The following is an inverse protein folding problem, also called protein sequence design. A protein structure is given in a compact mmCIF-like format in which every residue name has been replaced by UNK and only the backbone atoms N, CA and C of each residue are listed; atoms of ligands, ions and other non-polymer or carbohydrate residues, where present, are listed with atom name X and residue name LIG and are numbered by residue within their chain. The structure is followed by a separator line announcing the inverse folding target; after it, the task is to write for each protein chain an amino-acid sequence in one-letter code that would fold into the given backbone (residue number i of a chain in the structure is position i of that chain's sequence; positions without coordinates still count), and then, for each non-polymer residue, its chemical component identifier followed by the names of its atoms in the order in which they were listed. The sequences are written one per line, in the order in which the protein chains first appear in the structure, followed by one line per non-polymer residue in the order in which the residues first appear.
data_IF_237561593581
#
_entry.id   IF_237561593581
#
_cell.length_a   1.000
_cell.length_b   1.000
_cell.length_c   1.000
_cell.angle_alpha   90.00
_cell.angle_beta   90.00
_cell.angle_gamma   90.00
#
_symmetry.space_group_name_H-M   'P 1'
#
loop_
_entity.id
_entity.type
_entity.pdbx_description
1 polymer ?
#
# COMPACT_ATOMS: atom_id res chain seq x y z
N UNK A 1 4.88 52.11 2.53
CA UNK A 1 5.75 53.69 2.65
C UNK A 1 5.83 54.22 1.59
N UNK A 2 6.88 53.68 0.58
CA UNK A 2 6.98 54.24 -0.58
C UNK A 2 5.86 55.16 -1.23
N UNK A 3 4.39 54.66 -1.56
CA UNK A 3 3.54 55.61 -2.16
C UNK A 3 2.96 56.72 -1.41
N UNK A 4 3.25 56.22 0.19
CA UNK A 4 3.09 57.95 0.51
C UNK A 4 3.84 58.84 0.57
N UNK A 5 5.38 58.04 0.81
CA UNK A 5 6.19 59.15 0.39
C UNK A 5 6.65 59.96 -0.91
N UNK A 6 5.99 58.91 -1.77
CA UNK A 6 5.72 59.61 -3.33
C UNK A 6 5.04 60.32 -3.51
N UNK A 7 3.49 60.49 -2.96
CA UNK A 7 2.50 61.40 -2.86
C UNK A 7 2.85 62.41 -1.97
N UNK A 8 3.12 62.29 -0.71
CA UNK A 8 3.95 64.01 -0.71
C UNK A 8 4.93 64.97 -1.05
N UNK A 9 6.10 63.89 -1.92
CA UNK A 9 6.63 64.44 -2.95
C UNK A 9 6.29 65.18 -4.06
N UNK A 10 4.97 64.59 -4.93
CA UNK A 10 4.04 64.90 -5.76
C UNK A 10 3.39 66.23 -4.95
N UNK A 11 2.87 66.03 -3.67
CA UNK A 11 2.22 67.55 -3.54
C UNK A 11 3.16 68.47 -3.30
N UNK A 12 4.51 67.99 -3.04
CA UNK A 12 5.34 69.42 -2.22
C UNK A 12 5.66 69.61 -3.75
N UNK A 13 6.09 69.16 -4.01
CA UNK A 13 6.88 69.91 -6.15
C UNK A 13 5.58 70.43 -6.63
N UNK A 14 4.39 69.92 -7.40
CA UNK A 14 3.39 70.87 -7.60
C UNK A 14 2.57 71.68 -6.63
N UNK A 15 2.19 71.66 -5.89
CA UNK A 15 2.33 73.03 -4.86
C UNK A 15 2.86 74.12 -4.76
N UNK A 16 4.84 73.56 -4.73
CA UNK A 16 5.47 75.07 -4.57
C UNK A 16 6.36 75.37 -5.80
N UNK A 17 6.57 74.55 -6.23
CA UNK A 17 7.42 74.96 -7.85
C UNK A 17 6.08 74.76 -8.99
N UNK A 18 5.23 74.23 -8.81
CA UNK A 18 4.32 74.47 -10.30
C UNK A 18 3.51 75.68 -9.73
N UNK A 19 2.93 75.93 -8.55
CA UNK A 19 1.79 76.60 -7.96
C UNK A 19 0.42 75.86 -8.62
N UNK A 20 0.51 74.82 -9.12
CA UNK A 20 -0.84 74.21 -9.24
C UNK A 20 -2.14 74.46 -7.95
N UNK A 21 -3.48 74.36 -8.77
CA UNK A 21 -4.53 74.43 -7.67
C UNK A 21 -4.30 72.63 -6.94
N UNK A 22 -5.11 72.71 -5.51
CA UNK A 22 -5.15 71.17 -4.97
C UNK A 22 -5.89 70.16 -5.74
N UNK A 23 -6.95 70.59 -6.71
CA UNK A 23 -7.57 69.41 -7.10
C UNK A 23 -6.81 69.02 -8.43
N UNK A 24 -5.62 69.82 -9.37
CA UNK A 24 -5.11 69.61 -9.99
C UNK A 24 -3.76 68.28 -9.46
N UNK A 25 -3.13 68.92 -8.34
CA UNK A 25 -2.50 68.16 -7.75
C UNK A 25 -2.97 66.68 -6.83
N UNK A 26 -4.56 66.73 -6.49
CA UNK A 26 -5.06 65.56 -6.17
C UNK A 26 -5.16 64.85 -7.53
N UNK A 27 -5.87 65.21 -8.63
CA UNK A 27 -5.70 64.65 -10.01
C UNK A 27 -4.23 63.66 -10.29
N UNK A 28 -3.61 64.15 -10.09
CA UNK A 28 -2.14 64.00 -10.24
C UNK A 28 -1.48 62.79 -9.51
N UNK A 29 -1.52 62.98 -7.89
CA UNK A 29 -1.43 61.91 -7.31
C UNK A 29 -2.33 60.54 -7.38
N UNK A 30 -3.92 60.61 -7.87
CA UNK A 30 -4.72 59.46 -8.13
C UNK A 30 -4.03 59.15 -9.36
N UNK A 31 -4.08 59.95 -10.04
CA UNK A 31 -3.27 59.05 -11.34
C UNK A 31 -1.88 58.46 -11.23
N UNK A 32 -1.02 58.76 -10.90
CA UNK A 32 -0.06 58.09 -10.54
C UNK A 32 -0.14 57.01 -9.70
N UNK A 33 -1.59 57.00 -8.26
CA UNK A 33 -1.58 55.54 -7.58
C UNK A 33 -2.17 54.34 -8.70
N UNK A 34 -2.84 55.06 -9.60
CA UNK A 34 -3.36 53.82 -10.47
C UNK A 34 -2.47 53.36 -11.71
N UNK A 35 -1.20 53.70 -11.54
CA UNK A 35 -0.34 53.38 -12.43
C UNK A 35 0.61 52.18 -11.71
N UNK A 36 0.84 52.76 -10.41
CA UNK A 36 1.48 51.97 -9.49
C UNK A 36 0.98 50.68 -9.25
N UNK A 37 -0.46 50.53 -8.77
CA UNK A 37 -1.51 49.33 -8.55
C UNK A 37 -1.13 48.41 -9.64
N UNK A 38 0.00 47.01 -9.53
CA UNK A 38 -0.34 45.87 -10.58
C UNK A 38 -1.56 45.44 -11.03
N UNK A 39 -2.61 45.45 -11.41
CA UNK A 39 -3.75 45.05 -11.53
C UNK A 39 -3.78 43.86 -12.34
N UNK A 40 -2.74 44.07 -13.60
CA UNK A 40 -2.56 42.71 -14.46
C UNK A 40 -1.67 41.85 -13.75
N UNK A 41 -1.05 41.78 -12.66
CA UNK A 41 -0.28 40.90 -12.16
C UNK A 41 -1.28 40.06 -11.05
N UNK A 42 -2.59 40.51 -10.10
CA UNK A 42 -3.75 39.74 -9.84
C UNK A 42 -4.16 39.03 -10.61
N UNK A 43 -4.72 39.41 -12.18
CA UNK A 43 -5.34 38.65 -13.08
C UNK A 43 -4.06 37.65 -13.51
N UNK A 44 -3.17 38.00 -13.47
CA UNK A 44 -2.26 36.70 -14.21
C UNK A 44 -2.06 35.50 -13.36
N UNK A 45 -2.12 36.12 -12.39
CA UNK A 45 -1.59 34.87 -11.18
C UNK A 45 -2.71 34.19 -10.84
N UNK A 46 -4.35 34.66 -11.08
CA UNK A 46 -5.17 33.73 -10.82
C UNK A 46 -5.45 32.98 -12.14
N UNK A 47 -4.93 33.45 -13.49
CA UNK A 47 -4.78 32.68 -14.67
C UNK A 47 -4.28 31.40 -14.55
N UNK A 48 -2.86 31.91 -14.22
CA UNK A 48 -2.06 30.64 -14.10
C UNK A 48 -2.39 29.50 -12.92
N UNK A 49 -3.21 29.78 -11.69
CA UNK A 49 -3.24 29.09 -10.64
C UNK A 49 -4.34 28.24 -11.62
N UNK A 50 -6.20 28.29 -12.35
CA UNK A 50 -6.64 28.47 -12.61
C UNK A 50 -6.08 27.34 -14.02
N UNK A 51 -4.77 27.68 -14.51
CA UNK A 51 -4.76 26.81 -15.54
C UNK A 51 -3.49 25.47 -15.20
N UNK A 52 -2.84 25.64 -13.95
CA UNK A 52 -2.37 25.04 -13.28
C UNK A 52 -2.84 23.65 -12.96
N UNK A 53 -4.12 24.28 -12.21
CA UNK A 53 -5.43 23.33 -11.84
C UNK A 53 -5.89 22.58 -13.05
N UNK A 54 -6.24 23.32 -13.67
CA UNK A 54 -6.37 22.29 -15.36
C UNK A 54 -5.31 21.14 -15.47
N UNK A 55 -4.43 21.61 -15.50
CA UNK A 55 -3.14 20.68 -15.86
C UNK A 55 -3.12 19.56 -14.87
N UNK A 56 -3.14 19.50 -13.21
CA UNK A 56 -3.09 19.01 -12.41
C UNK A 56 -4.58 17.73 -12.77
N UNK A 57 -5.61 18.30 -13.19
CA UNK A 57 -6.58 17.52 -13.24
C UNK A 57 -6.54 16.57 -14.33
N UNK A 58 -6.16 17.09 -15.54
CA UNK A 58 -5.68 16.15 -16.95
C UNK A 58 -4.36 15.08 -16.11
N UNK A 59 -3.69 15.56 -15.44
CA UNK A 59 -2.85 14.21 -14.58
C UNK A 59 -3.44 13.39 -13.62
N UNK A 60 -4.98 13.48 -13.51
CA UNK A 60 -5.52 12.69 -12.31
C UNK A 60 -5.39 12.85 -10.95
N UNK A 61 -4.83 14.31 -10.64
CA UNK A 61 -4.64 15.02 -9.58
C UNK A 61 -5.60 15.89 -9.30
N UNK A 62 -6.79 15.83 -8.22
CA UNK A 62 -7.57 17.16 -7.90
C UNK A 62 -7.31 17.91 -7.17
N UNK A 63 -6.43 19.01 -7.13
CA UNK A 63 -6.19 19.88 -5.96
C UNK A 63 -7.85 20.35 -5.46
N UNK A 64 -7.76 20.79 -4.14
CA UNK A 64 -8.96 20.63 -3.61
C UNK A 64 -8.73 22.08 -2.59
N UNK A 65 -7.62 22.81 -2.79
CA UNK A 65 -7.30 24.44 -2.49
C UNK A 65 -6.08 24.85 -3.72
N UNK A 66 -6.05 26.13 -4.15
CA UNK A 66 -5.22 26.65 -4.90
C UNK A 66 -3.88 26.61 -4.34
N UNK A 67 -3.47 26.49 -3.16
CA UNK A 67 -2.62 27.26 -2.40
C UNK A 67 -1.90 26.18 -2.43
N UNK A 68 -2.51 24.68 -2.64
CA UNK A 68 -1.94 23.46 -2.55
C UNK A 68 -0.96 23.35 -4.17
N UNK A 69 -0.87 24.09 -4.97
CA UNK A 69 -0.16 24.07 -5.99
C UNK A 69 0.77 24.10 -5.99
N UNK A 70 1.15 25.46 -4.94
CA UNK A 70 2.32 26.73 -4.55
C UNK A 70 2.81 25.56 -3.34
N UNK A 71 1.95 24.94 -2.13
CA UNK A 71 2.91 24.49 -1.07
C UNK A 71 3.44 23.01 -1.97
N UNK A 72 3.29 22.43 -2.83
CA UNK A 72 3.34 20.90 -3.27
C UNK A 72 4.92 21.63 -4.11
N UNK A 73 5.13 22.80 -5.03
CA UNK A 73 6.60 23.02 -5.54
C UNK A 73 7.53 23.73 -4.60
N UNK A 74 6.92 23.71 -3.52
CA UNK A 74 7.96 24.06 -2.16
C UNK A 74 8.16 23.20 -1.32
N UNK A 75 7.55 21.91 -1.21
CA UNK A 75 7.82 20.47 -0.46
C UNK A 75 9.17 20.15 -0.74
N UNK A 76 10.12 19.93 0.26
CA UNK A 76 11.02 19.41 0.76
C UNK A 76 10.72 18.05 1.18
N UNK A 77 10.17 17.34 1.94
CA UNK A 77 9.46 16.38 2.37
C UNK A 77 8.29 15.47 1.79
N UNK A 78 7.82 14.50 1.65
CA UNK A 78 6.86 13.67 1.19
C UNK A 78 6.76 12.60 1.93
N UNK A 79 5.99 12.97 3.47
CA UNK A 79 5.78 11.60 3.97
C UNK A 79 4.69 11.33 3.16
N UNK A 80 4.72 9.87 3.23
CA UNK A 80 4.04 8.52 2.50
C UNK A 80 3.53 7.85 3.06
N UNK A 81 2.28 7.10 2.57
CA UNK A 81 2.28 5.65 3.56
C UNK A 81 2.48 4.30 2.28
N UNK A 82 2.67 3.39 3.16
CA UNK A 82 3.00 2.09 2.05
C UNK A 82 1.69 1.74 1.12
N UNK A 83 0.49 1.33 2.17
CA UNK A 83 -0.09 0.40 1.89
C UNK A 83 -1.38 1.34 1.15
N UNK A 84 -1.81 0.98 -0.02
CA UNK A 84 -2.98 1.54 -0.97
C UNK A 84 -2.16 3.16 -1.80
N UNK A 85 -0.74 3.63 -1.04
CA UNK A 85 0.09 4.47 -1.69
C UNK A 85 0.92 3.86 -2.61
N UNK A 86 2.16 3.04 -2.25
CA UNK A 86 3.34 2.54 -2.90
C UNK A 86 3.40 1.37 -3.00
N UNK A 87 2.34 0.50 -2.79
CA UNK A 87 1.71 -0.58 -3.13
C UNK A 87 0.96 -0.75 -3.79
N UNK A 88 0.78 -1.52 -4.54
CA UNK A 88 -0.66 -2.18 -5.46
C UNK A 88 -1.56 -3.35 -4.34
N UNK A 89 -2.61 -2.76 -4.43
CA UNK A 89 -3.66 -4.06 -3.91
C UNK A 89 -3.13 -5.89 -3.97
N UNK A 90 -2.39 -5.86 -5.44
CA UNK A 90 -2.49 -7.04 -5.85
C UNK A 90 -1.19 -7.97 -5.09
N UNK A 91 -1.39 -8.67 -4.91
CA UNK A 91 -0.59 -9.80 -4.42
C UNK A 91 0.28 -10.70 -4.82
N UNK A 92 1.45 -11.29 -5.23
CA UNK A 92 2.37 -11.82 -6.19
C UNK A 92 3.05 -13.40 -5.38
N UNK A 93 2.54 -14.26 -5.67
CA UNK A 93 3.54 -15.10 -5.20
C UNK A 93 4.85 -15.33 -5.01
N UNK A 94 5.72 -14.90 -4.65
CA UNK A 94 6.93 -14.97 -4.27
C UNK A 94 8.07 -16.55 -4.55
N UNK A 95 7.43 -17.25 -3.57
CA UNK A 95 8.11 -19.16 -3.44
C UNK A 95 7.49 -19.31 -2.70
N UNK A 96 7.83 -20.99 -3.09
CA UNK A 96 7.37 -22.12 -2.03
C UNK A 96 8.54 -22.69 -1.50
N UNK A 97 8.91 -22.43 -0.63
CA UNK A 97 10.27 -23.80 0.22
C UNK A 97 9.80 -24.88 1.00
N UNK A 98 10.33 -25.70 0.49
CA UNK A 98 10.05 -27.35 1.31
C UNK A 98 10.29 -27.88 2.43
N UNK A 99 10.33 -27.90 3.72
CA UNK A 99 10.75 -28.00 4.76
C UNK A 99 10.29 -30.07 5.31
N UNK A 100 9.40 -30.54 4.48
CA UNK A 100 9.21 -31.81 5.09
C UNK A 100 9.84 -32.91 4.07
N UNK A 101 10.74 -34.23 4.32
CA UNK A 101 10.56 -34.78 3.48
C UNK A 101 9.97 -35.81 2.99
N UNK A 102 8.38 -35.91 3.45
CA UNK A 102 7.02 -36.59 3.41
C UNK A 102 6.46 -36.26 2.05
N UNK A 103 7.07 -35.40 1.97
CA UNK A 103 6.21 -34.25 0.72
C UNK A 103 6.66 -33.70 -0.08
N UNK A 104 6.26 -34.08 -1.43
CA UNK A 104 6.63 -33.24 -2.95
C UNK A 104 6.21 -32.31 -3.02
N UNK A 105 7.04 -31.42 -3.99
CA UNK A 105 6.28 -29.86 -4.39
C UNK A 105 5.19 -29.88 -5.25
N UNK A 106 4.86 -30.94 -6.31
CA UNK A 106 3.71 -31.32 -6.75
C UNK A 106 2.44 -31.70 -5.79
N UNK A 107 2.70 -32.58 -4.44
CA UNK A 107 1.61 -32.74 -3.55
C UNK A 107 1.11 -31.60 -2.73
N UNK A 108 2.25 -30.40 -2.61
CA UNK A 108 1.85 -29.27 -1.77
C UNK A 108 1.31 -28.18 -3.21
N UNK A 109 1.79 -28.09 -4.13
CA UNK A 109 1.14 -27.60 -5.19
C UNK A 109 -0.24 -27.48 -5.09
N UNK A 110 -1.05 -29.09 -5.26
CA UNK A 110 -2.18 -29.87 -5.16
C UNK A 110 -2.95 -29.58 -3.54
N UNK A 111 -2.20 -29.37 -2.49
CA UNK A 111 -2.89 -29.31 -1.42
C UNK A 111 -3.24 -27.95 -1.94
N UNK A 112 -2.16 -27.05 -1.79
CA UNK A 112 -2.04 -25.58 -1.81
C UNK A 112 -3.05 -25.04 -2.57
N UNK A 113 -3.36 -25.56 -4.26
CA UNK A 113 -4.68 -25.49 -4.95
C UNK A 113 -6.21 -25.74 -4.06
N UNK A 114 -6.30 -26.73 -3.75
CA UNK A 114 -7.18 -27.72 -3.00
C UNK A 114 -7.98 -26.78 -2.13
N UNK A 115 -6.96 -26.13 -1.27
CA UNK A 115 -7.35 -25.65 0.17
C UNK A 115 -7.92 -24.11 -0.19
N UNK A 116 -7.35 -23.27 -0.99
CA UNK A 116 -7.42 -22.11 -1.69
C UNK A 116 -9.01 -22.17 -2.82
N UNK A 117 -9.31 -22.99 -3.55
CA UNK A 117 -9.94 -23.02 -4.30
C UNK A 117 -11.77 -23.43 -3.52
N UNK A 118 -11.65 -24.23 -2.23
CA UNK A 118 -12.62 -24.01 -1.65
C UNK A 118 -13.17 -22.96 -0.90
N UNK A 119 -11.96 -22.03 -0.60
CA UNK A 119 -12.80 -20.99 0.37
C UNK A 119 -13.34 -20.47 -0.53
N UNK A 120 -14.97 -20.09 0.10
CA UNK A 120 -16.49 -19.24 -0.71
C UNK A 120 -15.63 -17.72 -0.62
N UNK A 121 -14.78 -16.89 -0.43
CA UNK A 121 -14.36 -15.50 -0.11
C UNK A 121 -12.40 -15.70 -0.95
N UNK A 122 -12.77 -15.81 -2.23
CA UNK A 122 -10.98 -15.47 -2.92
C UNK A 122 -10.76 -14.19 -2.73
N UNK A 123 -9.57 -14.05 -1.39
CA UNK A 123 -8.99 -13.01 -1.20
C UNK A 123 -7.95 -12.58 -2.22
N UNK A 124 -6.72 -11.38 -2.22
CA UNK A 124 -6.26 -11.69 -3.06
C UNK A 124 -4.78 -12.63 -2.82
N UNK A 125 -4.44 -12.85 -1.56
CA UNK A 125 -3.58 -13.83 -1.43
C UNK A 125 -4.29 -15.53 -1.73
N UNK A 126 -5.41 -15.53 -1.41
CA UNK A 126 -5.82 -16.92 -2.05
C UNK A 126 -5.75 -16.84 -3.66
N UNK A 127 -5.87 -15.72 -4.12
CA UNK A 127 -6.15 -16.20 -5.60
C UNK A 127 -4.50 -15.59 -6.29
N UNK A 128 -3.51 -15.48 -5.78
CA UNK A 128 -2.61 -15.26 -6.49
C UNK A 128 -1.77 -16.89 -5.67
N UNK A 129 -2.21 -17.80 -4.98
CA UNK A 129 -1.75 -18.71 -5.09
C UNK A 129 -2.47 -19.59 -6.11
N UNK A 130 -3.62 -19.27 -6.12
CA UNK A 130 -4.17 -20.43 -6.96
C UNK A 130 -3.72 -19.95 -8.67
N UNK A 131 -3.67 -18.85 -9.03
CA UNK A 131 -3.15 -18.45 -10.37
C UNK A 131 -1.67 -19.12 -10.10
N UNK A 132 -0.42 -19.24 -9.57
CA UNK A 132 0.60 -19.86 -9.56
C UNK A 132 0.45 -21.48 -9.53
N UNK A 133 -0.63 -22.04 -8.86
CA UNK A 133 -0.47 -23.59 -8.71
C UNK A 133 -1.94 -24.31 -9.90
N UNK A 134 -2.95 -23.16 -10.89
CA UNK A 134 -3.85 -23.27 -11.52
C UNK A 134 -4.08 -24.50 -11.98
N UNK A 135 -2.45 -25.18 -12.39
CA UNK A 135 -2.95 -26.46 -13.14
C UNK A 135 -2.48 -27.86 -12.44
N UNK A 136 -2.43 -27.73 -11.14
CA UNK A 136 -2.75 -28.98 -10.10
C UNK A 136 -3.82 -29.26 -9.52
N UNK A 137 -4.07 -30.68 -9.89
CA UNK A 137 -5.02 -31.27 -9.53
C UNK A 137 -5.82 -31.21 -8.18
N UNK A 138 -7.19 -30.87 -7.94
CA UNK A 138 -7.75 -30.77 -7.03
C UNK A 138 -7.71 -32.40 -6.30
N UNK A 139 -7.27 -32.46 -5.05
CA UNK A 139 -7.81 -33.32 -4.10
C UNK A 139 -9.57 -33.40 -3.49
N UNK A 140 -9.52 -35.00 -3.16
CA UNK A 140 -10.48 -34.82 -2.37
C UNK A 140 -10.86 -34.48 -1.23
N UNK A 141 -11.39 -33.69 -0.79
CA UNK A 141 -11.64 -33.23 0.86
C UNK A 141 -13.02 -33.78 1.24
N UNK A 142 -12.80 -34.11 2.40
CA UNK A 142 -13.44 -35.24 3.54
C UNK A 142 -13.70 -34.04 4.48
N UNK A 143 -13.11 -33.35 5.29
CA UNK A 143 -12.96 -31.48 6.24
C UNK A 143 -12.75 -30.45 5.45
N UNK A 144 -13.47 -29.47 5.79
CA UNK A 144 -12.68 -28.40 4.99
C UNK A 144 -13.02 -27.09 6.74
N UNK A 145 -12.27 -26.85 7.01
CA UNK A 145 -12.67 -25.59 7.85
C UNK A 145 -11.83 -23.97 6.98
N UNK A 146 -13.17 -23.31 6.53
CA UNK A 146 -12.75 -22.31 6.47
C UNK A 146 -11.85 -20.92 6.98
N UNK A 147 -11.16 -20.00 6.39
CA UNK A 147 -10.10 -19.07 7.39
C UNK A 147 -11.21 -18.27 7.95
N UNK A 148 -10.61 -17.64 9.21
CA UNK A 148 -11.41 -16.70 10.20
C UNK A 148 -10.13 -15.98 10.60
N UNK A 149 -10.27 -14.31 10.97
CA UNK A 149 -9.73 -13.94 11.08
C UNK A 149 -8.84 -13.90 12.76
N UNK A 150 -10.23 -14.76 13.82
CA UNK A 150 -9.79 -14.68 15.13
C UNK A 150 -8.45 -15.98 14.94
N UNK A 151 -8.73 -17.31 13.95
CA UNK A 151 -8.01 -18.11 13.93
C UNK A 151 -6.49 -17.54 13.13
N UNK A 152 -6.58 -16.57 12.08
CA UNK A 152 -5.55 -16.48 11.20
C UNK A 152 -5.38 -17.90 10.34
N UNK A 153 -6.07 -19.17 9.91
CA UNK A 153 -5.51 -19.78 9.51
C UNK A 153 -7.03 -20.38 9.23
N UNK A 154 -6.39 -21.55 8.05
CA UNK A 154 -7.87 -22.54 7.53
C UNK A 154 -7.44 -23.75 7.74
N UNK A 155 -7.79 -24.93 7.19
CA UNK A 155 -7.28 -25.95 7.31
C UNK A 155 -8.27 -27.27 6.06
N UNK A 156 -7.73 -28.39 6.00
CA UNK A 156 -8.75 -29.23 5.43
C UNK A 156 -8.23 -30.66 6.05
N UNK A 157 -8.94 -31.58 5.83
CA UNK A 157 -8.42 -33.53 5.62
C UNK A 157 -8.77 -33.54 4.55
N UNK A 158 -8.11 -34.33 3.75
CA UNK A 158 -7.86 -35.16 2.63
C UNK A 158 -7.96 -36.07 2.40
N UNK A 159 -8.14 -36.99 1.44
CA UNK A 159 -7.82 -38.30 0.98
C UNK A 159 -6.09 -37.84 -0.14
N UNK A 160 -5.22 -38.81 0.27
CA UNK A 160 -4.14 -39.11 -0.44
C UNK A 160 -3.84 -40.43 -0.71
N UNK A 161 -3.27 -40.96 -1.76
CA UNK A 161 -3.33 -42.20 -2.07
C UNK A 161 -3.74 -43.41 -1.17
N UNK A 162 -5.28 -43.17 -0.62
CA UNK A 162 -5.74 -43.75 0.33
C UNK A 162 -5.19 -43.67 1.79
N UNK A 163 -4.47 -42.87 1.91
CA UNK A 163 -4.76 -41.69 3.55
C UNK A 163 -5.26 -40.95 3.97
N UNK A 164 -5.80 -40.68 4.91
CA UNK A 164 -6.40 -39.56 5.34
C UNK A 164 -5.13 -38.28 5.84
N UNK A 165 -5.24 -36.79 5.35
CA UNK A 165 -4.25 -36.02 5.80
C UNK A 165 -4.81 -34.95 6.50
N UNK A 166 -4.84 -34.36 7.32
CA UNK A 166 -5.37 -33.47 7.98
C UNK A 166 -4.10 -32.09 8.11
N UNK A 167 -4.48 -31.11 7.46
CA UNK A 167 -3.45 -30.10 7.48
C UNK A 167 -4.10 -28.67 7.49
N UNK A 168 -2.90 -27.62 8.44
CA UNK A 168 -3.67 -25.82 8.34
C UNK A 168 -2.56 -25.39 7.31
N UNK A 169 -3.31 -23.84 6.79
CA UNK A 169 -2.35 -23.32 6.10
C UNK A 169 -2.45 -21.87 6.88
N UNK A 170 -1.86 -21.14 6.99
CA UNK A 170 -2.30 -19.48 7.53
C UNK A 170 -0.86 -18.85 7.85
N UNK A 171 -1.14 -18.40 8.88
CA UNK A 171 -0.25 -17.05 9.75
C UNK A 171 0.82 -17.95 10.48
N UNK A 172 2.32 -17.67 10.12
CA UNK A 172 3.21 -18.81 11.10
C UNK A 172 2.55 -18.51 12.82
N UNK A 173 2.47 -17.07 13.13
CA UNK A 173 2.29 -17.09 14.38
C UNK A 173 1.13 -17.77 15.45
N UNK A 174 0.21 -18.18 14.61
CA UNK A 174 -1.23 -18.81 14.97
C UNK A 174 -0.31 -20.61 14.88
N UNK A 175 0.33 -20.75 14.24
CA UNK A 175 0.76 -22.04 13.90
C UNK A 175 1.77 -22.27 14.64
N UNK A 176 2.56 -21.88 15.41
CA UNK A 176 4.09 -22.05 16.02
C UNK A 176 3.56 -22.35 17.08
N UNK A 177 2.28 -21.79 17.61
CA UNK A 177 1.80 -22.18 18.71
C UNK A 177 1.36 -24.03 19.89
N UNK A 178 1.51 -24.26 18.31
CA UNK A 178 0.63 -25.71 18.89
C UNK A 178 1.90 -26.47 17.82
N UNK A 179 3.10 -26.51 17.33
CA UNK A 179 4.42 -26.88 16.92
C UNK A 179 5.34 -27.70 18.04
N UNK A 180 5.42 -28.94 17.54
CA UNK A 180 6.51 -29.81 18.77
C UNK A 180 7.68 -28.68 18.91
N UNK A 181 7.91 -28.68 19.91
CA UNK A 181 9.34 -27.72 20.89
C UNK A 181 10.28 -28.47 20.88
N UNK A 182 10.52 -28.37 19.04
CA UNK A 182 12.24 -29.18 18.70
C UNK A 182 13.29 -28.31 18.46
N UNK A 183 14.75 -28.91 17.93
CA UNK A 183 15.55 -27.93 17.57
C UNK A 183 15.18 -27.21 16.23
N UNK A 184 14.13 -28.26 15.45
CA UNK A 184 13.78 -27.78 14.04
C UNK A 184 12.69 -26.68 13.97
N UNK A 185 11.61 -26.97 14.63
CA UNK A 185 10.77 -25.70 15.12
C UNK A 185 11.84 -24.09 15.61
N UNK A 186 12.72 -24.21 16.04
CA UNK A 186 13.37 -23.12 16.54
C UNK A 186 14.32 -22.16 14.94
N UNK A 187 14.99 -23.52 13.92
CA UNK A 187 15.42 -22.96 12.90
C UNK A 187 14.29 -22.17 12.25
N UNK A 188 12.99 -22.84 11.75
CA UNK A 188 12.29 -22.57 11.22
C UNK A 188 11.72 -21.26 11.24
N UNK A 189 11.24 -20.86 13.20
CA UNK A 189 10.86 -19.46 13.33
C UNK A 189 12.08 -19.01 12.98
N UNK A 190 13.02 -18.68 12.79
CA UNK A 190 14.33 -17.55 12.84
C UNK A 190 14.29 -17.27 10.83
N UNK A 191 14.30 -18.60 10.20
CA UNK A 191 13.61 -18.45 9.08
C UNK A 191 12.33 -17.94 8.19
N UNK A 192 11.76 -17.82 9.37
CA UNK A 192 10.01 -16.90 9.13
C UNK A 192 10.42 -15.64 9.47
N UNK A 193 10.89 -15.45 10.49
CA UNK A 193 11.44 -13.83 10.60
C UNK A 193 12.49 -13.42 9.79
N UNK A 194 13.21 -14.40 9.34
CA UNK A 194 14.23 -13.99 7.88
C UNK A 194 13.39 -13.16 6.87
N UNK A 195 12.63 -13.32 6.50
CA UNK A 195 11.92 -13.73 5.35
C UNK A 195 10.73 -12.72 5.19
N UNK A 196 10.38 -12.55 6.73
CA UNK A 196 9.31 -11.39 7.37
C UNK A 196 9.33 -10.72 7.19
N UNK A 197 11.54 -9.91 7.55
CA UNK A 197 11.96 -9.12 7.76
C UNK A 197 12.00 -8.66 6.34
N UNK A 198 12.46 -9.19 5.18
CA UNK A 198 12.70 -8.65 3.75
C UNK A 198 11.48 -8.08 2.91
N UNK A 199 10.52 -7.89 4.37
CA UNK A 199 8.89 -7.18 3.39
C UNK A 199 8.35 -8.57 2.95
N UNK A 200 8.10 -9.50 2.91
CA UNK A 200 7.60 -10.99 2.40
C UNK A 200 6.42 -10.95 3.11
N UNK A 201 5.21 -11.13 2.68
CA UNK A 201 4.16 -12.00 3.47
C UNK A 201 4.35 -13.40 3.53
N UNK A 202 4.43 -14.04 4.61
CA UNK A 202 5.05 -15.48 5.18
C UNK A 202 3.88 -16.34 5.68
N UNK A 203 3.42 -17.75 5.26
CA UNK A 203 2.49 -18.29 5.54
C UNK A 203 3.02 -19.95 5.89
N UNK A 204 2.59 -20.00 6.41
CA UNK A 204 3.16 -21.80 6.82
C UNK A 204 1.97 -22.67 6.56
N UNK A 205 2.25 -23.72 5.84
CA UNK A 205 1.72 -25.19 5.83
C UNK A 205 2.04 -26.21 6.83
N UNK A 206 1.40 -26.92 7.81
CA UNK A 206 1.58 -27.69 8.67
C UNK A 206 0.57 -28.93 8.60
N UNK A 207 1.11 -30.08 9.14
CA UNK A 207 0.58 -31.22 8.90
C UNK A 207 0.26 -31.62 10.49
N UNK A 208 -1.11 -32.46 11.01
CA UNK A 208 -1.35 -33.17 12.15
C UNK A 208 -0.36 -33.87 12.14
N UNK A 209 -0.21 -34.54 13.05
CA UNK A 209 0.40 -35.79 13.50
C UNK A 209 -0.75 -36.80 12.95
N UNK A 210 -1.83 -36.79 13.58
CA UNK A 210 -3.47 -37.95 13.30
C UNK A 210 -4.37 -36.63 12.16
N UNK A 211 -5.25 -38.14 12.01
CA UNK A 211 -6.07 -37.18 10.36
C UNK A 211 -7.22 -37.13 11.41
N UNK A 212 -8.48 -36.47 10.96
CA UNK A 212 -10.04 -36.36 11.38
C UNK A 212 -10.24 -34.56 11.42
N UNK A 213 -11.27 -34.64 12.29
CA UNK A 213 -11.78 -33.12 12.16
C UNK A 213 -11.10 -31.83 12.44
N UNK A 214 -10.66 -30.77 12.29
CA UNK A 214 -9.90 -30.29 12.05
C UNK A 214 -9.86 -29.13 13.67
N UNK A 215 -11.27 -28.90 13.67
CA UNK A 215 -11.46 -28.32 15.09
C UNK A 215 -11.31 -28.81 16.04
N UNK A 216 -11.31 -30.46 16.20
CA UNK A 216 -10.57 -30.59 17.45
C UNK A 216 -9.33 -30.90 17.37
N UNK A 217 -8.43 -31.09 16.24
CA UNK A 217 -7.07 -31.33 16.37
C UNK A 217 -6.47 -30.09 16.25
N UNK A 218 -7.15 -28.84 16.00
CA UNK A 218 -6.30 -27.42 16.68
C UNK A 218 -6.21 -27.82 18.18
N UNK A 219 -7.13 -28.34 19.00
CA UNK A 219 -7.09 -27.68 20.29
C UNK A 219 -6.32 -28.78 20.62
N UNK A 220 -5.97 -30.31 20.26
CA UNK A 220 -5.46 -31.49 21.22
C UNK A 220 -4.32 -31.89 20.13
N UNK A 221 -3.56 -31.58 19.18
CA UNK A 221 -2.51 -32.45 18.47
C UNK A 221 -1.58 -31.18 18.05
N UNK A 222 -0.52 -31.88 18.06
CA UNK A 222 0.71 -31.14 17.30
C UNK A 222 0.87 -31.21 16.40
N UNK A 223 1.68 -30.08 15.24
CA UNK A 223 1.85 -29.59 14.40
C UNK A 223 3.13 -30.24 13.39
N UNK A 224 3.33 -30.39 12.57
CA UNK A 224 4.64 -30.28 11.84
C UNK A 224 4.63 -29.28 10.59
N UNK A 225 5.50 -28.68 10.58
CA UNK A 225 5.61 -27.85 9.10
C UNK A 225 5.92 -28.70 8.19
N UNK A 226 5.11 -28.24 7.16
CA UNK A 226 5.59 -29.25 5.70
C UNK A 226 6.39 -28.04 4.79
N UNK A 227 5.52 -26.69 4.64
CA UNK A 227 6.31 -25.44 3.92
C UNK A 227 5.95 -24.29 3.93
N UNK A 228 7.14 -23.46 4.02
CA UNK A 228 6.67 -22.25 3.94
C UNK A 228 6.08 -21.64 2.50
N UNK A 229 5.47 -20.91 2.39
CA UNK A 229 5.00 -19.93 1.62
C UNK A 229 4.96 -18.33 1.56
N UNK A 230 5.93 -17.53 0.56
CA UNK A 230 6.15 -16.32 0.57
C UNK A 230 5.26 -15.88 -0.35
N UNK A 231 4.78 -14.52 -0.19
CA UNK A 231 3.96 -13.67 -1.36
C UNK A 231 4.97 -12.32 -1.02
N UNK A 232 4.67 -11.40 -1.82
CA UNK A 232 5.08 -10.21 -1.98
C UNK A 232 3.61 -9.17 -2.57
N UNK A 233 3.83 -7.90 -2.14
CA UNK A 233 3.05 -6.90 -2.52
C UNK A 233 3.80 -6.44 -3.61
N UNK A 234 3.22 -5.96 -5.07
CA UNK A 234 3.79 -5.47 -6.04
C UNK A 234 3.64 -4.06 -5.49
N UNK A 235 4.55 -3.26 -6.53
CA UNK A 235 4.69 -1.40 -6.13
C UNK A 235 3.96 -1.56 -7.05
N UNK A 236 2.96 -0.16 -7.05
CA UNK A 236 2.55 0.37 -8.23
C UNK A 236 3.09 0.74 -9.25
N UNK A 237 3.16 0.55 -10.48
CA UNK A 237 3.94 1.29 -11.65
C UNK A 237 5.05 2.72 -11.39
N UNK A 238 5.71 2.68 -11.94
CA UNK A 238 6.75 4.28 -11.50
C UNK A 238 6.86 4.38 -10.16
N UNK A 239 6.28 3.69 -9.34
CA UNK A 239 7.02 4.34 -7.70
C UNK A 239 8.45 4.16 -7.81
N UNK A 240 9.57 3.35 -8.04
CA UNK A 240 10.61 3.16 -7.93
C UNK A 240 11.42 4.70 -8.61
N UNK A 241 10.59 4.47 -10.07
CA UNK A 241 11.26 6.21 -10.58
C UNK A 241 10.82 7.06 -10.02
N UNK A 242 9.62 7.35 -9.41
CA UNK A 242 8.73 8.40 -8.73
C UNK A 242 9.54 8.42 -7.56
N UNK A 243 10.06 7.64 -6.53
CA UNK A 243 11.57 8.09 -5.26
C UNK A 243 12.32 8.19 -5.73
N UNK A 244 12.69 7.56 -7.04
CA UNK A 244 14.57 8.01 -7.06
C UNK A 244 14.42 9.79 -7.94
N UNK A 245 13.20 9.95 -8.36
CA UNK A 245 13.54 11.49 -8.40
C UNK A 245 13.37 12.34 -7.35
#
# INVERSE_FOLDING_TARGET
WFALALAIVICLVYFFIFKEDPTTILKTITSAAVVVVPEGLLLASSLFFAYGSLKLLQAKVLPQKISAIEDMALLEVLATDKTGTLTSPEIEFNSCEVISKDFSKEEIAQILNTLNSESAEKNATAQAILNEFKDSKNLKIIDYMAFSSSRKLSGMTFLNNSKEESIVFGAPEFILKNLSKDSKSEIISKEIDNLASQGLRVLLLAKFQKSGKISKLLESEKLEPIAIITLKNTLRPNVQETVSF
#
